data_IF_591009577764
#
_entry.id   IF_591009577764
#
_cell.length_a   1.000
_cell.length_b   1.000
_cell.length_c   1.000
_cell.angle_alpha   90.00
_cell.angle_beta   90.00
_cell.angle_gamma   90.00
#
_symmetry.space_group_name_H-M   'P 1'
#
loop_
_entity.id
_entity.type
_entity.pdbx_description
1 polymer ?
#
# COMPACT_ATOMS: atom_id res chain seq x y z
N UNK A 1 -20.36 -46.93 38.07
CA UNK A 1 -20.87 -45.75 39.53
C UNK A 1 -21.45 -44.00 38.88
N UNK A 2 -22.41 -44.09 38.55
CA UNK A 2 -23.21 -42.75 39.37
C UNK A 2 -22.35 -41.56 40.02
N UNK A 3 -23.50 -40.44 39.16
CA UNK A 3 -24.50 -39.71 39.46
C UNK A 3 -23.71 -38.16 39.74
N UNK A 4 -23.84 -36.93 39.28
CA UNK A 4 -25.22 -36.68 38.97
C UNK A 4 -25.31 -34.97 39.04
N UNK A 5 -25.97 -34.50 37.84
CA UNK A 5 -27.06 -33.21 37.79
C UNK A 5 -26.15 -31.79 38.71
N UNK A 6 -26.16 -30.52 37.58
CA UNK A 6 -26.75 -29.66 38.42
C UNK A 6 -26.87 -28.50 37.11
N UNK A 7 -27.95 -28.20 36.43
CA UNK A 7 -28.46 -27.36 36.07
C UNK A 7 -29.41 -26.15 36.57
N UNK A 8 -29.90 -25.61 35.02
CA UNK A 8 -31.09 -24.17 35.62
C UNK A 8 -30.32 -22.97 35.97
N UNK A 9 -30.73 -21.68 35.68
CA UNK A 9 -31.80 -21.65 34.67
C UNK A 9 -31.09 -20.24 33.44
N UNK A 10 -32.13 -20.12 32.47
CA UNK A 10 -32.10 -18.40 31.63
C UNK A 10 -33.13 -17.83 32.70
N UNK A 11 -33.42 -16.23 32.69
CA UNK A 11 -34.56 -15.13 32.45
C UNK A 11 -34.34 -14.95 30.74
N UNK A 12 -35.81 -15.03 30.97
CA UNK A 12 -36.36 -14.13 29.55
C UNK A 12 -37.29 -12.94 29.94
N UNK A 13 -37.44 -12.28 29.67
CA UNK A 13 -38.28 -10.44 29.76
C UNK A 13 -37.23 -10.25 29.94
N UNK A 14 -38.12 -8.30 29.48
CA UNK A 14 -38.91 -7.90 29.34
C UNK A 14 -38.79 -6.81 28.50
N UNK A 15 -39.06 -6.99 27.26
CA UNK A 15 -39.13 -5.62 26.19
C UNK A 15 -40.12 -4.12 26.67
N UNK A 16 -39.88 -3.04 26.74
CA UNK A 16 -40.58 -1.74 27.05
C UNK A 16 -40.54 -1.39 25.56
N UNK A 17 -41.72 -0.71 24.70
CA UNK A 17 -41.91 0.19 24.28
C UNK A 17 -42.59 1.11 24.91
N UNK A 18 -42.05 2.65 24.48
CA UNK A 18 -42.25 3.93 25.00
C UNK A 18 -42.60 4.43 23.89
N UNK A 19 -43.81 4.59 23.08
CA UNK A 19 -44.65 5.59 21.92
C UNK A 19 -44.36 6.97 23.43
N UNK A 20 -44.58 7.76 22.84
CA UNK A 20 -44.92 9.71 22.58
C UNK A 20 -45.14 10.16 21.44
N UNK A 21 -46.79 10.19 21.49
CA UNK A 21 -46.88 11.38 20.34
C UNK A 21 -47.54 12.09 20.77
N UNK A 22 -47.60 13.35 20.33
CA UNK A 22 -48.77 14.19 20.22
C UNK A 22 -47.73 15.46 19.69
N UNK A 23 -47.86 15.77 18.62
CA UNK A 23 -48.66 17.19 18.47
C UNK A 23 -48.71 18.77 18.29
N UNK A 24 -47.69 19.32 18.01
CA UNK A 24 -48.17 20.32 16.51
C UNK A 24 -49.46 21.32 16.67
N UNK A 25 -48.98 22.79 16.90
CA UNK A 25 -49.79 23.67 16.27
C UNK A 25 -48.85 25.09 16.81
N UNK A 26 -47.95 25.56 15.87
CA UNK A 26 -48.04 26.67 14.57
C UNK A 26 -48.25 28.20 14.84
N UNK A 27 -47.76 29.08 13.70
CA UNK A 27 -48.13 30.27 13.60
C UNK A 27 -47.19 31.71 14.42
N UNK A 28 -46.54 32.55 14.24
CA UNK A 28 -46.38 32.87 12.59
C UNK A 28 -45.49 33.73 12.45
N UNK A 29 -45.01 34.61 11.34
CA UNK A 29 -44.27 35.28 10.65
C UNK A 29 -43.83 36.64 11.30
N UNK A 30 -43.12 37.60 10.68
CA UNK A 30 -42.85 37.77 9.14
C UNK A 30 -41.72 38.33 8.99
N UNK A 31 -40.91 38.66 7.75
CA UNK A 31 -39.77 38.92 6.71
C UNK A 31 -40.97 40.58 6.51
N UNK A 32 -40.23 41.23 6.26
CA UNK A 32 -39.57 41.84 4.94
C UNK A 32 -38.38 42.08 4.56
N UNK A 33 -37.12 41.82 3.44
CA UNK A 33 -37.31 42.41 1.88
C UNK A 33 -37.39 43.93 1.87
N UNK A 34 -36.62 44.71 1.40
CA UNK A 34 -35.46 44.83 0.15
C UNK A 34 -35.02 46.22 -0.28
N UNK A 35 -34.06 45.80 -1.04
CA UNK A 35 -33.18 47.16 -1.46
C UNK A 35 -32.73 46.81 -2.87
N UNK A 36 -33.00 47.21 -4.34
CA UNK A 36 -32.80 47.07 -5.83
C UNK A 36 -32.12 47.97 -6.69
N UNK A 37 -31.20 47.85 -6.92
CA UNK A 37 -31.10 49.01 -8.42
C UNK A 37 -29.86 49.24 -9.11
N UNK A 38 -29.41 48.11 -9.80
CA UNK A 38 -29.25 48.33 -11.48
C UNK A 38 -28.39 49.46 -12.21
N UNK A 39 -28.30 49.37 -13.48
CA UNK A 39 -28.05 48.65 -14.75
C UNK A 39 -26.93 48.87 -15.92
N UNK A 40 -26.21 48.80 -15.96
CA UNK A 40 -25.17 49.02 -17.66
C UNK A 40 -24.57 47.93 -17.86
N UNK A 41 -24.54 48.00 -19.44
CA UNK A 41 -25.09 47.88 -20.83
C UNK A 41 -24.87 46.84 -22.01
N UNK A 42 -24.83 46.57 -22.55
CA UNK A 42 -24.73 45.60 -24.03
C UNK A 42 -23.43 46.10 -24.75
N UNK A 43 -22.59 45.11 -25.54
CA UNK A 43 -22.09 45.47 -26.58
C UNK A 43 -22.45 43.27 -27.55
N UNK A 44 -23.19 43.54 -28.21
CA UNK A 44 -23.02 42.56 -29.71
C UNK A 44 -21.91 42.65 -30.43
N UNK A 45 -21.24 41.66 -30.80
CA UNK A 45 -20.61 41.69 -32.40
C UNK A 45 -21.21 40.26 -32.67
N UNK A 46 -21.78 40.25 -33.53
CA UNK A 46 -21.84 39.56 -34.96
C UNK A 46 -21.38 38.20 -35.25
N UNK A 47 -22.62 37.36 -35.36
CA UNK A 47 -22.38 35.97 -36.38
C UNK A 47 -21.41 36.49 -37.53
N UNK A 48 -20.05 35.40 -37.52
CA UNK A 48 -20.32 35.50 -39.00
C UNK A 48 -19.86 33.43 -38.91
N UNK A 49 -20.80 32.89 -39.09
CA UNK A 49 -21.07 31.83 -39.52
C UNK A 49 -20.39 31.27 -41.01
N UNK A 50 -19.15 30.42 -40.55
CA UNK A 50 -18.75 29.78 -42.05
C UNK A 50 -18.14 28.25 -41.07
N UNK A 51 -19.39 27.77 -41.75
CA UNK A 51 -18.98 26.24 -41.46
C UNK A 51 -17.47 25.42 -41.41
N UNK A 52 -17.23 24.68 -40.39
CA UNK A 52 -16.29 23.18 -41.09
C UNK A 52 -16.79 22.41 -40.41
N UNK A 53 -17.69 21.62 -41.28
CA UNK A 53 -18.29 20.39 -40.14
C UNK A 53 -16.82 19.39 -40.31
N UNK A 54 -16.21 19.72 -38.76
CA UNK A 54 -15.57 18.63 -37.79
C UNK A 54 -16.26 17.19 -38.03
N UNK A 55 -15.85 16.48 -38.32
CA UNK A 55 -16.29 14.97 -38.20
C UNK A 55 -16.09 14.50 -36.98
N UNK A 56 -17.53 14.84 -35.64
CA UNK A 56 -17.40 14.12 -34.88
C UNK A 56 -16.63 12.58 -34.84
N UNK A 57 -15.23 12.03 -34.72
CA UNK A 57 -14.53 10.71 -34.60
C UNK A 57 -15.25 10.40 -33.18
N UNK A 58 -15.95 9.62 -32.90
CA UNK A 58 -16.24 8.75 -31.60
C UNK A 58 -15.59 7.18 -32.14
N UNK A 59 -14.05 7.48 -32.01
CA UNK A 59 -12.89 6.53 -32.10
C UNK A 59 -12.94 6.05 -30.45
N UNK A 60 -12.59 4.58 -30.59
CA UNK A 60 -12.21 4.82 -28.63
C UNK A 60 -10.93 5.66 -28.74
N UNK A 61 -11.57 6.05 -27.84
CA UNK A 61 -9.94 6.81 -27.23
C UNK A 61 -8.77 5.43 -26.60
N UNK A 62 -7.83 6.07 -27.52
CA UNK A 62 -6.62 5.25 -26.92
C UNK A 62 -6.53 5.08 -25.85
N UNK A 63 -6.10 4.05 -24.88
CA UNK A 63 -6.07 3.96 -23.71
C UNK A 63 -4.87 5.12 -23.00
N UNK A 64 -5.33 5.96 -22.07
CA UNK A 64 -4.08 7.23 -22.15
C UNK A 64 -2.90 7.15 -21.95
N UNK A 65 -1.88 7.00 -22.40
CA UNK A 65 -0.49 6.40 -21.99
C UNK A 65 -0.09 7.23 -20.58
N UNK A 66 -0.01 5.81 -19.39
CA UNK A 66 0.65 6.02 -18.66
C UNK A 66 2.30 5.98 -18.35
N UNK A 67 2.59 7.63 -18.39
CA UNK A 67 4.05 7.52 -18.10
C UNK A 67 4.64 7.08 -16.69
N UNK A 68 6.03 6.49 -16.63
CA UNK A 68 6.87 6.37 -15.54
C UNK A 68 7.22 4.87 -15.43
N UNK A 69 7.68 4.77 -14.55
CA UNK A 69 8.19 3.07 -14.11
C UNK A 69 7.98 2.83 -12.52
N UNK A 70 7.45 1.43 -13.22
CA UNK A 70 7.12 0.21 -11.98
C UNK A 70 8.47 -0.85 -11.72
N UNK A 71 8.97 -0.47 -10.91
CA UNK A 71 9.98 -1.11 -10.01
C UNK A 71 8.89 -2.50 -8.90
N UNK A 72 9.78 -3.66 -9.66
CA UNK A 72 9.42 -4.70 -8.89
C UNK A 72 10.59 -5.54 -8.41
N UNK A 73 10.26 -6.33 -7.01
CA UNK A 73 11.44 -6.79 -6.51
C UNK A 73 11.29 -7.91 -6.75
N UNK A 74 12.29 -8.63 -7.60
CA UNK A 74 12.15 -10.36 -7.69
C UNK A 74 12.74 -11.39 -6.51
N UNK A 75 12.26 -11.43 -5.84
CA UNK A 75 12.72 -12.54 -4.61
C UNK A 75 13.94 -13.34 -4.54
N UNK A 76 13.53 -14.32 -5.24
CA UNK A 76 14.03 -15.46 -5.50
C UNK A 76 14.87 -14.88 -6.85
N UNK A 77 14.49 -13.99 -7.49
CA UNK A 77 15.67 -13.64 -8.68
C UNK A 77 16.97 -12.61 -8.69
N UNK A 78 16.97 -12.69 -7.00
CA UNK A 78 17.75 -11.80 -6.61
C UNK A 78 18.35 -9.94 -7.55
N UNK A 79 17.30 -9.54 -7.57
CA UNK A 79 17.29 -8.41 -8.94
C UNK A 79 15.61 -7.50 -8.99
N UNK A 80 15.81 -6.65 -9.34
CA UNK A 80 14.62 -5.47 -9.29
C UNK A 80 14.61 -5.49 -10.92
N UNK A 81 13.12 -5.74 -11.41
CA UNK A 81 13.05 -5.24 -13.02
C UNK A 81 12.46 -4.02 -12.68
N UNK A 82 12.94 -2.61 -13.66
CA UNK A 82 12.18 -1.53 -13.70
C UNK A 82 11.11 -2.02 -15.21
N UNK A 83 9.90 -1.28 -15.22
CA UNK A 83 9.15 -1.64 -16.09
C UNK A 83 8.51 -0.58 -16.79
N UNK A 84 8.81 -0.15 -18.20
CA UNK A 84 8.18 1.18 -18.43
C UNK A 84 6.43 0.79 -18.67
N UNK A 85 6.17 1.73 -17.98
CA UNK A 85 4.30 1.89 -17.28
C UNK A 85 3.60 2.38 -18.45
N UNK A 86 4.45 3.03 -19.24
CA UNK A 86 3.24 3.06 -20.62
C UNK A 86 3.24 1.88 -21.62
N UNK A 87 4.59 1.51 -22.18
CA UNK A 87 4.99 0.30 -23.15
C UNK A 87 4.42 -1.26 -22.71
N UNK A 88 4.79 -1.43 -21.08
CA UNK A 88 4.97 -2.91 -20.15
C UNK A 88 6.11 -3.60 -20.77
N UNK A 89 7.51 -3.10 -21.12
CA UNK A 89 8.08 -3.73 -21.19
C UNK A 89 9.22 -3.51 -20.21
N UNK A 90 9.86 -4.31 -19.64
CA UNK A 90 11.09 -4.71 -18.89
C UNK A 90 12.53 -3.39 -19.75
N UNK A 91 12.61 -2.45 -19.19
CA UNK A 91 13.29 -1.48 -19.96
C UNK A 91 15.21 -2.20 -19.34
N UNK A 92 15.04 -2.84 -17.77
CA UNK A 92 16.28 -3.06 -17.54
C UNK A 92 15.83 -4.23 -16.09
N UNK A 93 17.11 -4.83 -15.77
CA UNK A 93 16.96 -5.39 -14.74
C UNK A 93 18.52 -5.07 -13.70
N UNK A 94 18.32 -4.78 -12.95
CA UNK A 94 19.22 -4.84 -11.52
C UNK A 94 19.65 -5.72 -10.57
N UNK A 95 20.61 -6.30 -11.21
CA UNK A 95 20.79 -7.60 -10.16
C UNK A 95 21.93 -7.69 -9.13
N UNK A 96 21.95 -8.47 -8.47
CA UNK A 96 23.20 -8.49 -7.19
C UNK A 96 22.47 -7.61 -5.76
N UNK A 97 21.40 -7.70 -5.77
CA UNK A 97 20.56 -7.09 -4.52
C UNK A 97 19.67 -8.65 -4.34
N UNK A 98 20.69 -9.05 -2.94
CA UNK A 98 20.28 -10.50 -2.65
C UNK A 98 18.61 -10.60 -2.34
N UNK A 99 17.48 -11.79 -2.43
CA UNK A 99 16.64 -11.75 -1.82
C UNK A 99 15.60 -10.16 -1.31
N UNK A 100 15.65 -9.69 -2.80
CA UNK A 100 14.96 -8.12 -2.11
C UNK A 100 13.44 -8.52 -2.39
N UNK A 101 12.99 -8.48 -0.77
CA UNK A 101 11.30 -8.75 -0.62
C UNK A 101 10.55 -7.24 -0.52
N UNK A 102 11.15 -6.07 -0.58
CA UNK A 102 10.13 -4.89 -0.84
C UNK A 102 11.02 -3.79 -1.94
N UNK A 103 10.53 -3.23 -2.49
CA UNK A 103 10.74 -2.21 -2.85
C UNK A 103 10.10 -0.44 -2.71
N UNK A 104 10.24 0.05 -2.55
CA UNK A 104 9.80 1.75 -2.55
C UNK A 104 10.81 2.98 -2.99
N UNK A 105 9.83 3.91 -4.54
CA UNK A 105 10.50 4.83 -4.85
C UNK A 105 9.71 5.82 -4.06
N UNK A 106 11.17 6.94 -3.95
CA UNK A 106 11.02 8.09 -3.81
C UNK A 106 10.03 8.61 -3.72
N UNK A 107 9.23 9.88 -2.84
CA UNK A 107 8.09 10.97 -3.12
C UNK A 107 8.10 11.56 -4.62
N UNK A 108 9.73 11.82 -5.26
CA UNK A 108 9.82 12.92 -6.35
C UNK A 108 10.19 11.70 -7.44
N UNK A 109 10.11 10.45 -7.02
CA UNK A 109 10.67 9.44 -8.39
C UNK A 109 11.79 9.48 -8.39
N UNK A 110 12.93 10.07 -7.80
CA UNK A 110 14.18 10.00 -8.40
C UNK A 110 15.37 9.02 -7.35
N UNK A 111 15.16 8.24 -6.33
CA UNK A 111 15.41 6.95 -6.14
C UNK A 111 14.60 6.08 -5.79
N UNK A 112 14.97 4.69 -5.48
CA UNK A 112 14.53 3.48 -5.63
C UNK A 112 15.64 2.48 -4.54
N UNK A 113 14.37 2.69 -3.39
CA UNK A 113 15.23 1.85 -1.97
C UNK A 113 14.65 0.37 -1.85
N UNK A 114 15.41 -0.78 -1.90
CA UNK A 114 15.04 -1.81 -1.72
C UNK A 114 15.90 -2.57 -0.46
N UNK A 115 15.11 -3.37 0.24
CA UNK A 115 15.72 -4.52 0.90
C UNK A 115 16.51 -5.62 0.22
N UNK A 116 17.73 -6.01 1.18
CA UNK A 116 18.31 -6.99 0.75
C UNK A 116 18.32 -8.49 1.77
N UNK A 117 17.29 -9.14 1.83
CA UNK A 117 16.77 -10.11 2.96
C UNK A 117 18.32 -10.74 3.10
N UNK A 118 19.11 -11.40 2.74
CA UNK A 118 20.28 -12.24 2.57
C UNK A 118 21.20 -11.45 3.36
N UNK A 119 21.54 -9.80 2.32
CA UNK A 119 22.78 -9.41 3.44
C UNK A 119 22.28 -8.29 4.22
N UNK A 120 21.18 -8.64 4.92
CA UNK A 120 20.54 -7.52 5.80
C UNK A 120 21.05 -6.14 5.43
N UNK A 121 20.81 -5.32 4.57
CA UNK A 121 20.90 -4.27 4.17
C UNK A 121 19.52 -3.61 3.27
N UNK A 122 19.85 -2.15 3.59
CA UNK A 122 18.85 -1.48 3.16
C UNK A 122 19.53 -0.80 1.28
N UNK A 123 19.30 -0.78 0.69
CA UNK A 123 19.79 -0.55 -0.65
C UNK A 123 19.47 0.61 -1.34
N UNK A 124 19.98 1.84 -2.00
CA UNK A 124 19.04 2.74 -2.24
C UNK A 124 20.20 3.11 -3.71
N UNK A 125 19.06 3.19 -4.87
CA UNK A 125 19.61 3.41 -6.66
C UNK A 125 19.30 4.61 -7.14
N UNK A 126 20.10 5.09 -7.89
CA UNK A 126 19.25 5.86 -8.32
C UNK A 126 18.49 5.74 -9.47
N UNK A 127 16.69 6.31 -9.96
CA UNK A 127 16.52 5.31 -10.59
C UNK A 127 16.24 6.18 -12.04
N UNK A 128 16.92 7.00 -12.89
CA UNK A 128 17.40 7.46 -14.23
C UNK A 128 18.94 6.52 -14.55
N UNK A 129 19.43 6.34 -13.40
CA UNK A 129 20.83 5.56 -14.09
C UNK A 129 20.71 4.70 -13.95
N UNK A 130 20.14 3.82 -12.64
CA UNK A 130 20.16 2.43 -12.54
C UNK A 130 21.67 2.28 -11.01
N UNK A 131 22.37 3.13 -11.02
CA UNK A 131 23.43 2.67 -10.13
C UNK A 131 23.15 3.16 -8.71
N UNK A 132 24.27 1.80 -8.01
CA UNK A 132 24.40 1.99 -6.74
C UNK A 132 24.38 3.41 -5.40
N UNK A 133 23.36 4.32 -5.04
CA UNK A 133 24.11 5.41 -4.57
C UNK A 133 24.59 4.66 -2.92
N UNK A 134 23.97 3.98 -2.37
CA UNK A 134 24.63 3.34 -1.24
C UNK A 134 24.00 2.45 -0.56
N UNK A 135 24.25 2.11 0.46
CA UNK A 135 23.88 0.73 1.11
C UNK A 135 24.15 1.04 2.66
N UNK A 136 23.27 0.53 3.44
CA UNK A 136 22.91 0.59 4.97
C UNK A 136 22.91 -0.89 5.70
N UNK A 137 23.64 -0.91 6.80
CA UNK A 137 23.44 -1.95 7.28
C UNK A 137 21.78 -2.63 8.09
N UNK A 138 21.06 -3.26 7.98
CA UNK A 138 19.66 -2.87 8.72
C UNK A 138 19.61 -4.29 9.95
N UNK A 139 18.97 -4.69 10.64
CA UNK A 139 18.49 -5.55 10.90
C UNK A 139 18.57 -6.57 10.79
N UNK A 140 17.95 -8.05 11.62
CA UNK A 140 17.89 -9.08 10.91
C UNK A 140 16.92 -9.19 9.92
N UNK A 141 16.58 -9.66 8.72
CA UNK A 141 15.83 -10.53 7.94
C UNK A 141 14.85 -9.34 7.51
N UNK A 142 15.14 -8.10 6.86
CA UNK A 142 14.37 -7.13 6.81
C UNK A 142 13.25 -7.40 5.81
N UNK A 143 12.01 -6.78 5.96
CA UNK A 143 11.18 -7.06 5.24
C UNK A 143 10.68 -6.49 4.45
N UNK A 144 10.44 -4.61 4.65
CA UNK A 144 9.69 -3.86 4.04
C UNK A 144 10.75 -2.78 4.39
N UNK A 145 10.74 -1.79 2.97
CA UNK A 145 11.26 -0.49 3.17
C UNK A 145 10.31 0.63 2.55
N UNK A 146 10.09 1.92 3.73
CA UNK A 146 9.45 2.63 2.80
C UNK A 146 10.24 3.78 3.19
N UNK A 147 9.61 5.03 2.69
CA UNK A 147 10.92 6.28 2.49
C UNK A 147 9.23 7.37 3.16
N UNK A 148 9.51 8.18 3.69
CA UNK A 148 8.39 9.31 3.76
C UNK A 148 8.22 10.35 3.42
N UNK A 149 6.97 10.93 3.86
CA UNK A 149 6.30 11.65 2.44
C UNK A 149 6.93 12.89 2.44
N UNK A 150 8.27 13.08 3.01
CA UNK A 150 8.71 14.29 2.79
C UNK A 150 10.08 14.01 2.16
N UNK A 151 10.03 12.87 2.12
CA UNK A 151 11.55 12.28 0.98
C UNK A 151 12.84 12.01 2.22
N UNK A 152 12.92 12.79 3.88
CA UNK A 152 13.96 12.93 4.20
C UNK A 152 14.52 11.83 5.10
N UNK A 153 13.04 10.44 5.78
CA UNK A 153 13.72 9.39 6.51
C UNK A 153 13.25 8.18 5.42
N UNK A 154 14.14 6.88 5.54
CA UNK A 154 14.19 5.64 5.28
C UNK A 154 13.81 5.08 5.99
N UNK A 155 12.51 3.89 6.01
CA UNK A 155 12.62 3.38 7.66
C UNK A 155 12.06 1.73 6.89
N UNK A 156 12.68 0.97 8.21
CA UNK A 156 13.11 -0.73 7.46
C UNK A 156 12.47 -1.39 8.45
N UNK A 157 11.69 -2.50 8.34
CA UNK A 157 11.15 -3.53 9.66
C UNK A 157 12.31 -4.24 9.26
N UNK A 158 12.63 -4.98 10.49
CA UNK A 158 13.62 -6.09 10.46
C UNK A 158 12.81 -7.54 11.44
N UNK A 159 12.70 -8.68 10.67
CA UNK A 159 11.43 -8.96 11.07
C UNK A 159 11.85 -10.30 11.79
N UNK A 160 13.38 -10.18 11.74
CA UNK A 160 14.26 -11.86 12.47
C UNK A 160 14.63 -10.92 13.77
N UNK A 161 14.27 -9.72 14.26
CA UNK A 161 15.26 -9.17 15.33
C UNK A 161 14.00 -8.43 16.30
N UNK A 162 12.62 -8.25 15.28
CA UNK A 162 11.33 -7.23 15.87
C UNK A 162 11.70 -5.97 15.95
N UNK A 163 12.61 -5.22 15.65
CA UNK A 163 12.89 -3.82 15.17
C UNK A 163 12.24 -3.17 13.76
N UNK A 164 12.70 -1.65 14.31
CA UNK A 164 12.17 -0.69 12.84
C UNK A 164 13.65 -0.16 12.92
N UNK A 165 14.37 -0.43 12.08
CA UNK A 165 15.49 0.75 11.24
C UNK A 165 15.14 1.67 10.65
N UNK A 166 15.50 3.61 11.06
CA UNK A 166 15.28 4.24 11.01
C UNK A 166 16.55 5.29 10.48
N UNK A 167 17.14 5.44 9.15
CA UNK A 167 17.88 6.02 8.28
C UNK A 167 17.21 7.82 7.53
N UNK A 168 18.48 8.28 8.00
CA UNK A 168 18.68 9.67 6.88
C UNK A 168 18.83 9.31 5.63
N UNK A 169 17.40 9.88 5.00
CA UNK A 169 17.47 9.51 3.30
C UNK A 169 18.28 9.93 2.70
N UNK A 170 19.48 11.01 2.72
CA UNK A 170 20.48 11.84 2.14
C UNK A 170 21.61 10.44 2.19
N UNK A 171 21.85 10.90 3.75
CA UNK A 171 23.12 10.16 3.93
C UNK A 171 23.52 8.67 4.38
N UNK A 172 22.27 8.05 4.79
CA UNK A 172 22.44 6.39 4.86
C UNK A 172 22.66 6.29 6.46
N UNK A 173 22.75 7.70 6.82
CA UNK A 173 23.11 7.16 8.21
C UNK A 173 22.04 7.32 9.38
N UNK A 174 22.04 5.98 10.25
CA UNK A 174 21.07 5.25 10.93
C UNK A 174 20.73 6.23 12.40
N UNK A 175 19.51 6.54 12.47
CA UNK A 175 19.03 7.40 13.11
C UNK A 175 18.51 6.79 14.48
N UNK A 176 17.49 5.96 14.30
CA UNK A 176 17.07 4.81 15.31
C UNK A 176 16.72 3.54 15.29
N UNK A 177 17.04 2.85 16.20
CA UNK A 177 16.49 1.26 15.94
C UNK A 177 15.54 1.49 16.88
N UNK A 178 14.22 1.09 16.51
CA UNK A 178 13.04 1.23 17.65
C UNK A 178 12.11 -0.32 17.73
N UNK A 179 12.19 -0.82 18.89
CA UNK A 179 11.55 -2.07 19.36
C UNK A 179 10.36 -2.42 19.32
N UNK A 180 10.12 -2.99 18.53
CA UNK A 180 8.42 -3.62 17.87
C UNK A 180 7.88 -4.85 18.49
N UNK A 181 6.18 -4.91 18.36
CA UNK A 181 5.98 -5.87 18.32
C UNK A 181 6.41 -7.09 17.98
N UNK A 182 6.34 -8.45 17.93
CA UNK A 182 6.94 -9.47 17.36
C UNK A 182 6.51 -9.79 15.46
N UNK A 183 7.51 -10.38 14.84
CA UNK A 183 7.41 -10.18 13.50
C UNK A 183 6.99 -9.10 12.50
N UNK A 184 7.28 -7.83 12.87
CA UNK A 184 7.05 -6.91 11.87
C UNK A 184 7.62 -6.96 10.34
N UNK A 185 6.40 -6.27 9.20
CA UNK A 185 6.85 -6.75 7.99
C UNK A 185 6.32 -5.60 7.51
N UNK A 186 4.88 -5.76 7.00
CA UNK A 186 4.91 -4.23 6.42
C UNK A 186 4.38 -2.96 6.96
N UNK A 187 5.01 -2.13 6.38
CA UNK A 187 4.85 -0.82 7.51
C UNK A 187 4.03 1.10 6.26
N UNK A 188 3.51 1.34 6.95
CA UNK A 188 3.14 2.89 5.96
C UNK A 188 2.95 4.21 6.94
N UNK A 189 3.47 5.02 6.36
CA UNK A 189 3.68 6.25 7.15
C UNK A 189 2.07 6.82 7.00
N UNK A 190 1.70 7.67 8.05
CA UNK A 190 0.53 8.41 8.06
C UNK A 190 1.02 9.91 6.58
N UNK A 191 -0.34 9.94 6.31
CA UNK A 191 0.28 10.91 5.24
C UNK A 191 0.66 12.50 5.23
N UNK A 192 0.34 12.92 6.83
CA UNK A 192 1.17 14.00 7.51
C UNK A 192 2.72 13.71 7.95
N UNK A 193 3.21 12.10 7.78
CA UNK A 193 4.52 11.97 8.19
C UNK A 193 4.80 11.62 9.84
N UNK A 194 3.78 12.02 10.58
CA UNK A 194 4.21 11.74 11.64
C UNK A 194 4.14 10.94 12.99
N UNK A 195 3.35 9.65 11.97
CA UNK A 195 3.67 8.44 12.63
C UNK A 195 4.11 7.52 11.30
N UNK A 196 4.23 6.16 11.73
CA UNK A 196 4.36 5.01 10.93
C UNK A 196 3.37 3.85 11.46
N UNK A 197 2.99 3.66 10.87
CA UNK A 197 1.79 2.03 11.19
C UNK A 197 2.61 0.83 10.85
N UNK A 198 2.81 -0.14 11.73
CA UNK A 198 3.74 -1.23 11.07
C UNK A 198 2.94 -2.31 11.32
N UNK A 199 2.81 -3.52 10.29
CA UNK A 199 1.76 -4.73 10.63
C UNK A 199 3.12 -5.55 11.71
N UNK A 200 2.29 -6.63 12.69
CA UNK A 200 2.98 -7.07 13.53
C UNK A 200 2.82 -8.65 13.02
N UNK A 201 3.06 -9.73 12.01
CA UNK A 201 2.84 -10.89 11.95
C UNK A 201 2.37 -11.86 12.96
N UNK A 202 3.34 -12.04 14.08
CA UNK A 202 3.52 -12.66 14.86
C UNK A 202 2.86 -12.30 16.23
N UNK A 203 2.75 -11.39 16.25
CA UNK A 203 1.78 -10.70 17.64
C UNK A 203 0.12 -10.76 16.98
N UNK A 204 -0.07 -10.60 15.82
CA UNK A 204 -1.04 -10.57 16.17
C UNK A 204 -1.89 -8.85 16.21
N UNK A 205 -0.73 -8.05 15.54
CA UNK A 205 -1.19 -6.39 16.13
C UNK A 205 -0.67 -5.67 15.16
N UNK A 206 -1.28 -4.33 15.11
CA UNK A 206 -0.05 -3.30 14.46
C UNK A 206 0.01 -2.29 15.61
N UNK A 207 1.49 -1.81 15.34
CA UNK A 207 2.02 -1.04 16.33
C UNK A 207 2.34 0.69 15.52
N UNK A 208 2.36 1.50 16.39
CA UNK A 208 2.21 3.10 15.75
C UNK A 208 3.47 3.70 16.44
N UNK A 209 4.39 4.50 15.77
CA UNK A 209 5.26 4.58 15.87
C UNK A 209 5.48 6.61 16.06
N UNK A 210 6.06 7.27 16.56
CA UNK A 210 5.96 8.30 16.05
C UNK A 210 7.20 8.75 15.37
N UNK A 211 7.56 9.28 14.59
CA UNK A 211 8.61 9.63 13.69
C UNK A 211 9.77 10.40 14.00
N UNK A 212 9.09 11.66 14.59
CA UNK A 212 10.21 12.38 15.93
C UNK A 212 10.54 12.09 17.11
N UNK A 213 9.70 10.85 17.68
CA UNK A 213 10.51 10.65 19.02
C UNK A 213 10.86 9.31 18.72
N UNK A 214 10.67 8.80 17.76
CA UNK A 214 11.01 7.33 17.76
C UNK A 214 10.49 5.93 18.76
N UNK A 215 9.46 6.37 19.14
CA UNK A 215 8.60 5.80 20.48
C UNK A 215 7.32 5.37 19.94
N UNK A 216 6.98 3.98 20.17
CA UNK A 216 5.60 3.04 20.18
C UNK A 216 4.34 3.68 20.54
N UNK A 217 4.08 4.85 20.19
CA UNK A 217 2.53 5.52 21.01
C UNK A 217 1.38 4.33 20.87
N UNK A 218 1.40 3.17 19.87
CA UNK A 218 0.15 2.52 20.28
C UNK A 218 0.70 1.24 19.88
N UNK A 219 -0.26 -0.25 20.82
CA UNK A 219 -0.23 -1.21 19.90
C UNK A 219 -1.69 -1.51 19.75
N UNK A 220 -2.14 -1.84 18.61
CA UNK A 220 -3.75 -2.30 18.45
C UNK A 220 -3.63 -3.77 18.07
N UNK A 221 -4.26 -4.80 18.23
CA UNK A 221 -4.97 -5.65 18.09
C UNK A 221 -5.56 -5.58 16.59
N UNK A 222 -5.16 -6.47 15.75
CA UNK A 222 -5.96 -6.43 14.99
C UNK A 222 -6.36 -7.82 14.18
N UNK A 223 -5.79 -9.04 14.59
CA UNK A 223 -6.58 -10.36 13.96
C UNK A 223 -4.92 -11.24 13.76
N UNK A 224 -5.24 -11.86 12.94
CA UNK A 224 -3.98 -13.31 13.18
C UNK A 224 -3.03 -13.33 11.64
N UNK A 225 -1.89 -13.15 11.89
CA UNK A 225 -0.89 -12.58 10.55
C UNK A 225 -1.08 -11.76 9.66
N UNK A 226 -0.88 -10.47 10.23
CA UNK A 226 -1.26 -9.77 9.35
C UNK A 226 -0.01 -8.92 8.57
N UNK A 227 -0.05 -9.10 7.48
CA UNK A 227 1.14 -9.01 6.99
C UNK A 227 1.96 -7.65 6.12
N UNK A 228 0.28 -6.67 5.96
CA UNK A 228 0.18 -5.68 5.39
C UNK A 228 -0.37 -4.34 5.99
N UNK A 229 -0.17 -3.38 6.13
CA UNK A 229 -0.82 -1.99 6.38
C UNK A 229 -0.84 -0.84 5.28
N UNK A 230 -2.44 -0.36 4.66
CA UNK A 230 -2.39 1.04 4.47
C UNK A 230 -3.23 1.94 4.85
N UNK A 231 -3.35 3.44 4.46
CA UNK A 231 -3.29 4.24 5.53
C UNK A 231 -4.05 5.11 4.89
N UNK A 232 -5.03 5.40 5.55
CA UNK A 232 -6.42 6.51 4.90
C UNK A 232 -5.24 7.89 4.72
N UNK A 233 -5.97 8.68 3.66
CA UNK A 233 -5.33 10.36 3.09
C UNK A 233 -5.60 11.32 4.12
N UNK A 234 -6.56 10.79 5.26
CA UNK A 234 -7.20 11.45 6.28
C UNK A 234 -5.91 10.96 7.92
N UNK A 235 -5.61 10.24 7.63
CA UNK A 235 -4.62 9.58 8.10
C UNK A 235 -5.14 9.28 9.51
N UNK A 236 -6.61 9.08 9.68
CA UNK A 236 -7.26 8.46 10.91
C UNK A 236 -7.29 6.71 10.79
N UNK A 237 -7.81 6.14 9.89
CA UNK A 237 -7.86 4.82 9.43
C UNK A 237 -6.60 4.18 8.79
N UNK A 238 -6.34 3.39 9.24
CA UNK A 238 -5.39 1.68 8.42
C UNK A 238 -6.11 0.71 7.83
N UNK A 239 -5.73 0.27 6.97
CA UNK A 239 -6.92 -1.00 6.70
C UNK A 239 -5.38 -2.18 6.42
N UNK A 240 -5.71 -3.36 6.93
CA UNK A 240 -4.75 -4.43 7.61
C UNK A 240 -5.60 -5.67 6.90
N UNK A 241 -3.74 -6.05 5.71
CA UNK A 241 -4.60 -7.39 5.77
C UNK A 241 -4.58 -8.70 6.89
N UNK A 242 -4.98 -9.49 6.41
CA UNK A 242 -5.22 -10.73 7.65
C UNK A 242 -4.97 -12.22 7.05
N UNK A 243 -3.87 -12.54 6.85
CA UNK A 243 -3.93 -13.89 6.23
C UNK A 243 -4.67 -15.45 7.06
N UNK A 244 -4.46 -15.46 8.40
CA UNK A 244 -5.21 -16.48 9.13
C UNK A 244 -6.68 -16.15 8.63
N UNK A 245 -7.26 -15.30 8.62
CA UNK A 245 -8.58 -15.22 8.46
C UNK A 245 -9.57 -14.71 6.66
N UNK A 246 -8.36 -15.02 5.83
CA UNK A 246 -8.93 -14.35 4.45
C UNK A 246 -9.51 -13.13 4.44
N UNK A 247 -9.37 -12.07 4.96
CA UNK A 247 -9.83 -10.79 5.34
C UNK A 247 -9.51 -9.52 5.46
N UNK A 248 -9.94 -8.70 5.31
CA UNK A 248 -8.94 -6.91 5.28
C UNK A 248 -9.98 -6.49 6.56
N UNK A 249 -9.28 -5.83 7.55
CA UNK A 249 -9.56 -4.88 8.74
C UNK A 249 -9.48 -3.58 8.48
N UNK A 250 -10.42 -2.62 8.69
CA UNK A 250 -10.66 -1.37 9.16
C UNK A 250 -10.36 -0.96 10.13
N UNK A 251 -8.89 -0.51 10.80
CA UNK A 251 -8.39 0.25 12.36
C UNK A 251 -8.81 1.68 12.52
N UNK A 252 -9.54 2.11 13.47
CA UNK A 252 -9.69 3.49 13.82
C UNK A 252 -8.40 3.80 14.77
N UNK A 253 -7.11 4.52 14.06
CA UNK A 253 -5.66 4.69 14.88
C UNK A 253 -6.32 5.75 16.06
N UNK A 254 -7.18 6.40 15.83
CA UNK A 254 -7.57 7.40 17.00
C UNK A 254 -8.42 6.75 18.51
N UNK A 255 -9.31 6.43 17.76
CA UNK A 255 -10.11 4.97 18.58
C UNK A 255 -9.45 3.39 19.28
N UNK A 256 -8.00 3.22 18.53
CA UNK A 256 -7.34 2.32 18.54
C UNK A 256 -8.15 0.88 18.90
N UNK A 257 -8.44 0.79 17.60
CA UNK A 257 -9.59 -0.72 17.92
C UNK A 257 -10.03 -1.13 16.06
N UNK A 258 -10.58 -2.12 15.67
CA UNK A 258 -10.99 -2.62 14.43
C UNK A 258 -12.46 -1.99 14.48
N UNK A 259 -13.17 -1.26 13.38
CA UNK A 259 -14.13 -1.18 13.10
C UNK A 259 -14.88 -1.59 12.31
N UNK A 260 -14.41 -2.21 11.01
CA UNK A 260 -15.01 -2.93 10.17
C UNK A 260 -14.01 -4.05 9.86
N UNK A 261 -14.59 -4.91 8.87
CA UNK A 261 -13.85 -5.87 7.97
C UNK A 261 -14.63 -6.54 7.23
N UNK A 262 -13.72 -7.24 5.69
CA UNK A 262 -14.40 -7.83 4.71
C UNK A 262 -13.87 -8.95 4.80
N UNK A 263 -13.93 -10.31 4.15
CA UNK A 263 -13.59 -11.69 3.56
C UNK A 263 -13.10 -11.14 2.43
N UNK A 264 -12.15 -12.10 2.26
CA UNK A 264 -11.68 -11.88 0.16
C UNK A 264 -11.84 -13.17 0.36
N UNK A 265 -11.40 -13.98 -1.35
CA UNK A 265 -11.15 -14.71 -1.68
C UNK A 265 -10.21 -15.72 -1.19
N UNK A 266 -9.69 -15.39 -0.72
CA UNK A 266 -7.91 -15.91 -0.33
C UNK A 266 -7.12 -15.26 0.42
N UNK A 267 -6.02 -15.67 1.07
CA UNK A 267 -5.22 -15.28 1.94
C UNK A 267 -4.86 -14.09 1.67
N UNK A 268 -5.26 -12.72 2.06
CA UNK A 268 -4.42 -11.36 1.00
C UNK A 268 -3.04 -11.54 1.80
N UNK A 269 -2.05 -10.45 0.75
CA UNK A 269 -0.86 -9.90 1.55
C UNK A 269 -0.83 -8.03 0.98
N UNK A 270 -0.66 -7.72 -0.05
CA UNK A 270 0.00 -6.59 0.08
C UNK A 270 -1.48 -5.83 -0.15
N UNK A 271 -1.78 -4.58 0.14
CA UNK A 271 -3.03 -3.64 0.49
C UNK A 271 -2.63 -2.06 -0.48
N UNK A 272 -3.33 -1.65 -1.22
CA UNK A 272 -3.00 -0.15 -1.92
C UNK A 272 -4.33 0.45 -1.75
N UNK A 273 -4.02 1.46 -1.40
CA UNK A 273 -5.50 2.47 -1.35
C UNK A 273 -5.33 3.79 -2.09
N UNK A 274 -6.41 3.71 -3.11
CA UNK A 274 -6.16 4.28 -4.05
C UNK A 274 -5.75 6.32 -3.28
N UNK A 275 -5.19 7.01 -4.08
CA UNK A 275 -5.18 8.49 -3.56
C UNK A 275 -6.70 9.68 -2.80
N UNK A 276 -7.84 8.83 -3.76
CA UNK A 276 -8.51 9.66 -2.86
C UNK A 276 -9.58 9.04 -1.94
N UNK A 277 -8.83 7.83 -1.32
CA UNK A 277 -9.29 7.18 0.02
C UNK A 277 -10.32 6.10 -0.49
N UNK A 278 -10.98 6.19 -1.79
CA UNK A 278 -12.10 5.58 -1.77
C UNK A 278 -12.09 4.37 -1.94
N UNK A 279 -11.06 3.30 -2.94
CA UNK A 279 -11.28 1.66 -2.84
C UNK A 279 -9.90 1.18 -2.80
N UNK A 280 -9.85 0.13 -1.74
CA UNK A 280 -8.98 -0.29 -1.17
C UNK A 280 -8.40 -1.91 -2.33
N UNK A 281 -7.55 -1.39 -3.59
CA UNK A 281 -7.20 -3.21 -3.61
C UNK A 281 -6.57 -3.98 -2.21
N UNK A 282 -6.80 -5.09 -2.41
CA UNK A 282 -5.96 -6.39 -2.09
C UNK A 282 -5.75 -7.30 -2.94
N UNK A 283 -4.35 -7.84 -2.76
CA UNK A 283 -3.73 -8.99 -3.48
C UNK A 283 -4.15 -9.91 -2.85
N UNK A 284 -5.47 -11.13 -3.00
CA UNK A 284 -5.62 -11.93 -2.92
C UNK A 284 -4.61 -13.18 -3.01
N UNK A 285 -3.54 -13.39 -2.22
CA UNK A 285 -2.27 -14.24 -2.88
C UNK A 285 -2.43 -15.82 -2.63
N UNK A 286 -3.46 -16.60 -1.23
CA UNK A 286 -3.28 -17.71 -1.71
C UNK A 286 -2.54 -18.44 -0.82
N UNK A 287 -1.66 -19.69 -1.21
CA UNK A 287 -0.68 -20.09 -0.96
C UNK A 287 -0.09 -20.65 -1.57
N UNK A 288 1.56 -20.94 -1.89
CA UNK A 288 2.01 -22.27 -3.27
C UNK A 288 1.20 -23.18 -4.04
N UNK A 289 0.67 -24.08 -3.10
CA UNK A 289 -0.13 -25.64 -2.97
C UNK A 289 -1.68 -25.21 -3.23
N UNK A 290 -1.87 -23.78 -3.71
CA UNK A 290 -3.13 -23.59 -3.61
C UNK A 290 -3.70 -21.49 -3.78
N UNK A 291 -2.85 -21.56 -4.99
CA UNK A 291 -2.34 -20.06 -5.57
C UNK A 291 -3.56 -19.48 -5.44
N UNK A 292 -3.96 -18.37 -4.89
CA UNK A 292 -5.20 -17.14 -5.28
C UNK A 292 -4.93 -16.55 -6.52
N UNK A 293 -5.77 -15.69 -7.55
CA UNK A 293 -5.62 -15.28 -8.90
C UNK A 293 -6.57 -14.03 -9.14
N UNK A 294 -7.16 -13.72 -7.74
CA UNK A 294 -7.61 -12.26 -8.08
C UNK A 294 -7.23 -10.87 -6.79
N UNK A 295 -7.68 -10.09 -7.51
CA UNK A 295 -7.53 -8.60 -6.44
C UNK A 295 -8.61 -8.36 -6.26
N UNK A 296 -8.93 -7.97 -5.05
CA UNK A 296 -10.28 -7.46 -4.58
C UNK A 296 -10.24 -6.19 -4.58
N UNK A 297 -11.71 -5.57 -5.40
CA UNK A 297 -11.91 -4.42 -4.64
C UNK A 297 -12.30 -4.08 -3.59
N UNK A 298 -12.30 -3.54 -2.98
CA UNK A 298 -12.86 -3.04 -1.74
C UNK A 298 -13.73 -1.45 -1.01
N UNK A 299 -14.71 -0.95 -1.21
CA UNK A 299 -15.05 0.38 -0.74
C UNK A 299 -14.41 0.83 0.80
N UNK A 300 -13.81 1.46 0.56
CA UNK A 300 -12.97 1.52 2.30
C UNK A 300 -13.74 2.02 3.14
N UNK A 301 -15.08 2.65 2.77
CA UNK A 301 -15.77 3.27 4.22
C UNK A 301 -16.67 1.89 4.43
N UNK A 302 -17.32 1.48 3.68
CA UNK A 302 -18.29 0.43 3.92
C UNK A 302 -17.88 -0.87 3.93
N UNK A 303 -16.70 -1.20 3.69
CA UNK A 303 -15.93 -2.78 3.90
C UNK A 303 -16.81 -3.26 3.50
N UNK A 304 -16.63 -3.49 1.90
CA UNK A 304 -17.96 -3.96 0.99
C UNK A 304 -17.10 -4.57 -0.40
N UNK A 305 -16.99 -5.43 -0.55
CA UNK A 305 -16.10 -5.98 -2.07
C UNK A 305 -16.60 -5.34 -3.10
N UNK A 306 -16.42 -4.76 -3.93
CA UNK A 306 -17.24 -3.82 -5.20
C UNK A 306 -16.61 -4.66 -6.41
N UNK A 307 -15.71 -5.46 -6.78
CA UNK A 307 -15.46 -6.22 -7.60
C UNK A 307 -14.40 -7.10 -7.38
N UNK A 308 -13.91 -8.09 -8.23
CA UNK A 308 -12.94 -9.15 -8.49
C UNK A 308 -11.95 -9.19 -9.26
N UNK A 309 -10.71 -8.36 -9.73
CA UNK A 309 -10.07 -8.36 -11.09
C UNK A 309 -9.58 -10.04 -11.21
N UNK A 310 -9.30 -10.52 -11.84
CA UNK A 310 -8.13 -11.48 -12.17
C UNK A 310 -6.99 -11.00 -12.66
N UNK A 311 -6.03 -12.00 -11.81
CA UNK A 311 -4.69 -11.61 -11.99
C UNK A 311 -3.87 -13.35 -12.57
N UNK A 312 -2.68 -13.03 -12.22
CA UNK A 312 -2.08 -14.43 -12.12
C UNK A 312 -2.22 -14.93 -11.08
N UNK A 313 -1.45 -16.06 -10.78
CA UNK A 313 -1.12 -17.20 -9.60
C UNK A 313 -0.30 -16.47 -8.61
N UNK A 314 -1.18 -16.21 -7.54
CA UNK A 314 -0.31 -15.75 -5.88
C UNK A 314 0.05 -13.97 -6.23
N UNK A 315 -1.22 -13.26 -6.63
CA UNK A 315 -1.22 -12.06 -6.38
C UNK A 315 -0.72 -11.62 -5.35
N UNK A 316 0.69 -10.71 -5.58
CA UNK A 316 1.13 -10.27 -4.23
C UNK A 316 1.34 -9.39 -3.59
N UNK A 317 2.56 -7.96 -4.69
CA UNK A 317 2.53 -6.67 -4.26
C UNK A 317 1.59 -5.74 -5.29
N UNK A 318 1.04 -4.92 -4.84
CA UNK A 318 0.26 -4.07 -5.54
C UNK A 318 0.96 -2.35 -5.66
N UNK A 319 0.38 -1.74 -6.47
CA UNK A 319 0.58 -0.53 -6.67
C UNK A 319 -0.49 0.08 -7.88
N UNK A 320 -0.60 1.00 -7.37
CA UNK A 320 -1.91 2.12 -8.03
C UNK A 320 -1.34 3.45 -8.44
N UNK A 321 -0.99 4.12 -9.57
CA UNK A 321 -0.91 5.15 -10.06
C UNK A 321 -1.43 6.38 -9.38
N UNK A 322 -0.96 7.64 -9.48
CA UNK A 322 -1.65 8.76 -8.66
C UNK A 322 -2.93 9.11 -9.01
N UNK A 323 -3.44 9.01 -10.29
CA UNK A 323 -4.57 9.33 -11.28
C UNK A 323 -5.62 8.05 -10.61
N UNK A 324 -5.12 7.02 -10.22
CA UNK A 324 -5.95 5.90 -9.94
C UNK A 324 -6.56 5.24 -10.90
N UNK A 325 -6.26 5.46 -12.03
CA UNK A 325 -6.63 4.87 -13.42
C UNK A 325 -5.87 3.46 -13.75
N UNK A 326 -4.83 3.05 -13.07
CA UNK A 326 -3.67 2.42 -13.34
C UNK A 326 -3.36 1.44 -12.52
N UNK A 327 -3.35 0.17 -11.96
CA UNK A 327 -3.10 -0.90 -11.02
C UNK A 327 -1.71 -1.74 -11.40
N UNK A 328 -0.61 -2.17 -10.82
CA UNK A 328 0.28 -3.26 -11.27
C UNK A 328 0.44 -4.32 -9.98
N UNK A 329 0.34 -5.49 -10.51
CA UNK A 329 0.24 -6.81 -9.29
C UNK A 329 1.23 -7.51 -9.79
N UNK A 330 2.11 -7.80 -8.87
CA UNK A 330 2.62 -9.21 -9.05
C UNK A 330 2.30 -10.41 -8.96
N UNK A 331 2.95 -11.30 -9.14
CA UNK A 331 2.20 -12.56 -9.39
C UNK A 331 3.00 -13.88 -9.09
N UNK A 332 3.30 -13.87 -7.87
CA UNK A 332 5.02 -14.17 -7.12
C UNK A 332 4.43 -16.29 -7.46
N UNK A 333 4.08 -16.39 -7.96
CA UNK A 333 3.75 -17.88 -8.50
C UNK A 333 3.80 -17.99 -9.89
N UNK A 334 4.12 -16.95 -10.27
CA UNK A 334 3.71 -17.00 -12.30
C UNK A 334 4.75 -15.90 -12.90
N UNK A 335 5.73 -15.46 -11.84
CA UNK A 335 6.75 -15.03 -12.63
C UNK A 335 6.82 -13.62 -13.34
N UNK A 336 5.60 -13.06 -13.15
CA UNK A 336 4.34 -11.87 -14.02
C UNK A 336 4.31 -10.63 -13.46
N UNK A 337 4.16 -9.92 -13.80
CA UNK A 337 3.09 -8.44 -13.48
C UNK A 337 1.98 -8.61 -13.83
N UNK A 338 0.54 -8.18 -13.28
CA UNK A 338 -0.57 -8.23 -13.96
C UNK A 338 -0.56 -6.56 -14.03
N UNK A 339 -0.96 -6.50 -15.39
CA UNK A 339 -1.46 -4.52 -15.61
C UNK A 339 -2.76 -4.72 -15.84
N UNK A 340 -3.76 -4.05 -14.89
CA UNK A 340 -4.95 -4.08 -14.17
C UNK A 340 -5.72 -2.12 -14.81
N UNK A 341 -6.60 -2.11 -15.54
CA UNK A 341 -7.21 -1.18 -15.56
C UNK A 341 -8.53 -0.71 -14.76
N UNK A 342 -8.19 -0.12 -14.10
CA UNK A 342 -9.25 0.69 -12.52
C UNK A 342 -10.42 1.07 -13.43
N UNK A 343 -10.45 2.00 -14.49
CA UNK A 343 -11.19 2.25 -14.92
C UNK A 343 -13.01 1.22 -15.57
N UNK A 344 -12.15 0.07 -15.70
CA UNK A 344 -13.13 -1.28 -16.25
C UNK A 344 -12.71 -1.93 -15.00
N UNK A 345 -11.75 -2.25 -14.50
CA UNK A 345 -11.75 -3.30 -13.45
C UNK A 345 -11.20 -4.54 -14.10
N UNK A 346 -10.43 -4.47 -15.50
CA UNK A 346 -9.68 -5.22 -16.08
C UNK A 346 -8.26 -5.80 -16.26
N UNK A 347 -7.67 -6.80 -16.40
CA UNK A 347 -6.13 -7.03 -16.32
C UNK A 347 -6.27 -6.87 -18.00
N UNK A 348 -5.34 -5.82 -18.21
CA UNK A 348 -5.19 -5.31 -19.97
C UNK A 348 -3.96 -5.85 -20.45
N UNK A 349 -2.70 -6.63 -19.67
CA UNK A 349 -1.75 -7.75 -20.48
C UNK A 349 -1.28 -7.70 -18.86
N UNK A 350 -0.27 -8.64 -19.35
CA UNK A 350 0.84 -9.48 -18.34
C UNK A 350 2.37 -9.25 -18.89
N UNK A 351 3.28 -9.14 -17.74
CA UNK A 351 4.38 -8.14 -18.58
C UNK A 351 5.50 -10.05 -17.38
N UNK A 352 6.33 -10.53 -18.32
CA UNK A 352 7.12 -11.63 -17.89
C UNK A 352 8.02 -10.58 -16.81
N UNK A 353 8.67 -10.83 -15.78
CA UNK A 353 9.66 -10.33 -15.08
C UNK A 353 10.46 -11.55 -14.20
N UNK A 354 11.45 -10.96 -13.50
CA UNK A 354 12.34 -11.82 -12.21
C UNK A 354 11.63 -13.28 -11.71
N UNK A 355 11.88 -14.05 -11.26
CA UNK A 355 11.42 -15.35 -10.44
C UNK A 355 11.46 -14.78 -8.99
N UNK A 356 9.98 -15.35 -8.44
CA UNK A 356 9.11 -14.62 -7.38
C UNK A 356 8.82 -13.18 -7.15
N UNK A 357 8.07 -12.44 -7.97
CA UNK A 357 8.19 -10.71 -8.00
C UNK A 357 7.25 -11.12 -6.82
N UNK A 358 7.87 -9.77 -6.05
CA UNK A 358 6.87 -9.30 -4.40
C UNK A 358 6.67 -8.46 -4.56
N UNK A 359 7.86 -7.35 -3.59
CA UNK A 359 7.27 -5.84 -3.96
C UNK A 359 7.34 -5.58 -4.54
N UNK A 360 6.44 -4.04 -5.17
CA UNK A 360 6.47 -3.69 -6.36
C UNK A 360 6.30 -2.05 -5.78
N UNK A 361 6.75 -1.06 -6.90
CA UNK A 361 6.53 0.17 -6.46
C UNK A 361 6.47 1.19 -7.63
N UNK A 362 5.68 2.43 -7.77
CA UNK A 362 5.50 3.13 -9.18
C UNK A 362 6.29 4.40 -8.70
N UNK A 363 6.69 4.64 -10.12
CA UNK A 363 7.80 6.07 -10.31
C UNK A 363 7.19 6.69 -11.32
N UNK A 364 6.62 8.26 -10.99
CA UNK A 364 6.53 9.19 -12.25
C UNK A 364 7.51 9.35 -13.35
N UNK A 365 8.51 9.01 -12.91
CA UNK A 365 9.62 9.17 -13.80
C UNK A 365 9.70 8.14 -14.27
N UNK A 366 9.65 8.32 -16.10
CA UNK A 366 10.08 8.01 -17.35
C UNK A 366 11.45 7.00 -17.04
N UNK A 367 11.28 5.67 -17.42
CA UNK A 367 12.82 4.90 -17.08
C UNK A 367 13.42 5.58 -18.45
N UNK A 368 14.86 5.37 -17.98
CA UNK A 368 16.32 5.82 -18.75
C UNK A 368 16.36 4.40 -19.54
N UNK A 369 16.29 4.39 -21.37
CA UNK A 369 16.69 3.11 -21.67
C UNK A 369 18.20 3.30 -21.37
N UNK A 370 18.41 1.79 -21.45
CA UNK A 370 19.88 1.36 -20.42
C UNK A 370 20.25 0.10 -21.04
N UNK A 371 21.25 -0.67 -20.68
CA UNK A 371 21.77 -2.19 -20.96
C UNK A 371 20.06 -3.31 -20.19
N UNK A 372 19.89 -4.51 -21.16
CA UNK A 372 19.05 -4.99 -20.29
C UNK A 372 19.58 -5.39 -19.10
N UNK A 373 20.60 -5.26 -18.94
CA UNK A 373 20.70 -6.02 -17.19
C UNK A 373 22.03 -4.88 -16.73
N UNK A 374 21.96 -4.43 -15.69
CA UNK A 374 22.96 -3.95 -14.84
C UNK A 374 23.54 -4.95 -13.21
N UNK A 375 24.58 -4.82 -12.91
CA UNK A 375 24.72 -5.16 -11.79
C UNK A 375 25.07 -4.30 -10.72
N UNK A 376 24.54 -4.20 -9.59
CA UNK A 376 24.98 -3.71 -8.42
C UNK A 376 25.91 -4.27 -7.24
N UNK A 377 26.47 -4.55 -6.19
CA UNK A 377 27.21 -4.96 -5.25
C UNK A 377 26.83 -4.90 -3.97
N UNK A 378 26.04 -5.24 -3.29
CA UNK A 378 25.86 -4.81 -2.13
C UNK A 378 26.26 -5.47 -0.98
N UNK A 379 27.10 -4.97 -0.07
CA UNK A 379 28.14 -5.95 0.99
C UNK A 379 26.44 -6.80 2.18
N UNK A 380 27.74 -7.81 2.51
CA UNK A 380 27.28 -8.35 3.13
C UNK A 380 27.00 -8.33 4.91
N UNK A 381 25.75 -7.37 5.18
CA UNK A 381 25.86 -7.34 6.96
C UNK A 381 25.98 -8.46 7.41
N UNK A 382 25.51 -9.54 7.06
CA UNK A 382 25.06 -10.70 8.06
C UNK A 382 26.03 -11.40 8.98
N UNK A 383 26.99 -11.41 8.13
CA UNK A 383 28.75 -12.07 8.62
C UNK A 383 29.34 -11.17 9.39
N UNK A 384 28.97 -9.79 9.91
CA UNK A 384 28.88 -8.89 10.10
C UNK A 384 28.76 -8.98 12.23
N UNK A 385 28.06 -9.50 12.41
CA UNK A 385 27.43 -9.21 13.45
C UNK A 385 27.96 -10.13 14.90
N UNK A 386 29.00 -11.08 14.37
CA UNK A 386 29.60 -11.98 15.81
C UNK A 386 31.25 -11.47 15.99
N UNK A 387 31.17 -10.51 15.54
CA UNK A 387 32.31 -10.09 16.55
C UNK A 387 32.65 -9.60 18.06
N UNK A 388 31.64 -9.39 18.50
CA UNK A 388 31.46 -8.84 19.98
C UNK A 388 31.47 -9.29 21.66
N UNK A 389 32.12 -10.92 21.14
CA UNK A 389 32.49 -11.48 22.50
C UNK A 389 33.67 -11.99 22.66
N UNK A 390 34.46 -10.76 23.13
CA UNK A 390 35.56 -10.57 23.58
C UNK A 390 35.77 -11.53 25.15
N UNK A 391 36.55 -12.68 25.29
CA UNK A 391 36.92 -13.56 26.50
C UNK A 391 37.24 -12.32 27.81
N UNK A 392 36.58 -12.61 28.84
CA UNK A 392 37.24 -12.90 30.32
C UNK A 392 36.63 -13.31 30.75
#
# INVERSE_FOLDING_TARGET
>A
MLVSHGGLRRPLFLTVFVMAALTLTACGQDAPAAGSAAPLSSAAATQSDEGAAGEGGTGPQEPMAIRGTVWVANEDGDSLSAIDADTGVVVTTVSGIESPHNVQVSPDGGTVWAVSGHANAVVALDAATYELLGTAPTGVSPAHVVVSPDGEQVLVTNSGDDTLSVYDAESLELRATVDLSAGPHGLRPTPDGAAVVVANTTAGTVDVVDTDTYEVTATIPVGDSPPQVAVAPDGRYAYVSLVGSSSVVKVDLVEQKVTGSVSVPSPPVQLYLTADGTRLLSADQGTEGAPGSTVSVIDSASMTIEDTIAAGAGPHGVVVEPTGQRAWVTNLYDDTVSVIDLSTNQTVSTVSVGDKPNGISYSPQSPTPGPATTSVTVPDYATGAEGGHAEH
#
